data_IF_751036836245
#
_entry.id   IF_751036836245
#
_cell.length_a   1.000
_cell.length_b   1.000
_cell.length_c   1.000
_cell.angle_alpha   90.00
_cell.angle_beta   90.00
_cell.angle_gamma   90.00
#
_symmetry.space_group_name_H-M   'P 1'
#
loop_
_entity.id
_entity.type
_entity.pdbx_description
1 polymer ?
#
# COMPACT_ATOMS: atom_id res chain seq x y z
N UNK A 1 17.70 2.93 7.55
CA UNK A 1 17.39 1.32 7.91
C UNK A 1 15.79 0.67 8.78
N UNK A 2 14.78 0.83 8.48
CA UNK A 2 13.55 0.69 9.38
C UNK A 2 13.94 0.08 10.77
N UNK A 3 15.20 -1.10 11.06
CA UNK A 3 15.54 -1.59 11.75
C UNK A 3 14.93 -2.51 13.30
N UNK A 4 13.71 -2.51 12.60
CA UNK A 4 12.14 -3.55 13.05
C UNK A 4 11.97 -4.45 12.10
N UNK A 5 11.10 -5.52 12.90
CA UNK A 5 10.46 -6.28 12.06
C UNK A 5 8.71 -5.60 10.95
N UNK A 6 9.14 -5.89 10.07
CA UNK A 6 8.12 -5.94 8.99
C UNK A 6 6.98 -6.97 9.06
N UNK A 7 5.97 -6.40 9.20
CA UNK A 7 4.39 -7.37 9.74
C UNK A 7 3.74 -7.54 7.84
N UNK A 8 3.98 -8.50 6.90
CA UNK A 8 3.34 -8.50 5.68
C UNK A 8 1.78 -9.03 5.88
N UNK A 9 1.28 -8.19 4.72
CA UNK A 9 -0.09 -8.75 4.96
C UNK A 9 -1.12 -8.17 5.78
N UNK A 10 -0.89 -7.59 6.36
CA UNK A 10 -0.97 -6.97 8.07
C UNK A 10 -2.60 -7.02 8.07
N UNK A 11 -3.72 -7.37 8.59
CA UNK A 11 -5.14 -7.17 8.60
C UNK A 11 -5.36 -6.07 9.97
N UNK A 12 -6.45 -5.05 9.76
CA UNK A 12 -7.09 -4.60 10.71
C UNK A 12 -8.25 -5.03 10.82
N UNK A 13 -8.84 -4.91 11.97
CA UNK A 13 -10.25 -5.11 12.19
C UNK A 13 -11.17 -4.03 11.46
N UNK A 14 -10.67 -3.07 11.47
CA UNK A 14 -11.25 -1.48 10.65
C UNK A 14 -11.16 -1.36 9.64
N UNK A 15 -9.86 -2.10 8.89
CA UNK A 15 -9.78 -1.71 7.61
C UNK A 15 -10.77 -2.86 6.68
N UNK A 16 -11.91 -3.07 6.49
CA UNK A 16 -12.56 -4.00 5.69
C UNK A 16 -13.07 -3.32 4.14
N UNK A 17 -12.76 -4.30 3.60
CA UNK A 17 -13.59 -4.24 2.10
C UNK A 17 -14.84 -3.91 1.80
N UNK A 18 -15.32 -4.18 0.82
CA UNK A 18 -16.96 -4.23 0.25
C UNK A 18 -17.82 -5.39 0.97
N UNK A 19 -19.24 -5.19 0.75
CA UNK A 19 -19.74 -6.56 1.39
C UNK A 19 -19.97 -7.27 0.13
N UNK A 20 -19.85 -8.40 0.45
CA UNK A 20 -20.46 -9.51 -0.45
C UNK A 20 -21.89 -9.42 -0.79
N UNK A 21 -22.37 -9.58 -2.54
CA UNK A 21 -23.31 -9.69 -2.72
C UNK A 21 -24.05 -10.57 -2.37
N UNK A 22 -23.80 -11.85 -1.78
CA UNK A 22 -24.22 -13.11 -1.84
C UNK A 22 -24.15 -13.52 -0.29
N UNK A 23 -23.17 -12.57 0.43
CA UNK A 23 -23.47 -13.54 1.65
C UNK A 23 -23.60 -11.78 2.91
N UNK A 24 -22.99 -10.84 2.06
CA UNK A 24 -23.37 -9.41 3.06
C UNK A 24 -21.90 -9.44 3.67
N UNK A 25 -21.18 -10.33 3.60
CA UNK A 25 -20.10 -10.54 4.70
C UNK A 25 -18.60 -9.77 3.85
N UNK A 26 -17.82 -8.79 4.99
CA UNK A 26 -16.63 -7.65 4.71
C UNK A 26 -15.54 -8.88 4.60
N UNK A 27 -14.73 -9.19 3.84
CA UNK A 27 -13.38 -9.68 4.27
C UNK A 27 -12.44 -8.16 4.52
N UNK A 28 -11.10 -8.64 5.30
CA UNK A 28 -10.33 -7.28 6.02
C UNK A 28 -9.01 -7.04 4.44
N UNK A 29 -8.62 -6.36 4.57
CA UNK A 29 -8.07 -5.65 3.41
C UNK A 29 -6.46 -5.72 4.26
N UNK A 30 -5.70 -6.58 3.37
CA UNK A 30 -4.63 -6.96 4.34
C UNK A 30 -3.52 -5.65 3.53
N UNK A 31 -2.56 -4.68 4.48
CA UNK A 31 -1.43 -3.95 3.61
C UNK A 31 -0.38 -4.71 3.07
N UNK A 32 0.39 -4.23 2.41
CA UNK A 32 1.02 -4.86 1.89
C UNK A 32 3.08 -4.72 2.89
N UNK A 33 2.62 -3.74 4.01
CA UNK A 33 3.88 -4.42 5.02
C UNK A 33 3.39 -3.26 6.07
N UNK A 34 3.60 -3.58 7.28
CA UNK A 34 3.48 -2.87 8.76
C UNK A 34 4.54 -2.79 9.54
N UNK A 35 5.38 -1.56 9.77
CA UNK A 35 5.95 -1.76 11.02
C UNK A 35 5.40 -0.30 12.34
N UNK A 36 5.17 -0.89 13.16
CA UNK A 36 4.56 -1.00 14.69
C UNK A 36 5.30 0.08 15.03
N UNK A 37 6.59 -0.09 15.69
CA UNK A 37 7.10 0.47 16.30
C UNK A 37 7.13 2.10 15.48
N UNK A 38 6.90 2.28 14.32
CA UNK A 38 6.98 3.70 13.43
C UNK A 38 5.43 3.46 13.22
N UNK A 39 4.40 3.08 13.32
CA UNK A 39 3.33 3.33 13.11
C UNK A 39 3.45 3.80 11.39
N UNK A 40 3.63 3.05 10.78
CA UNK A 40 4.14 3.01 9.42
C UNK A 40 3.30 1.69 8.73
N UNK A 41 2.75 2.11 7.66
CA UNK A 41 2.08 1.06 7.02
C UNK A 41 2.32 1.70 5.15
N UNK A 42 2.99 0.55 4.56
CA UNK A 42 3.28 0.53 3.19
C UNK A 42 2.74 -0.16 2.61
N UNK A 43 2.18 0.68 1.28
CA UNK A 43 1.54 -0.25 -0.17
C UNK A 43 2.26 0.15 -1.25
N UNK A 44 2.23 -0.80 -2.28
CA UNK A 44 3.19 -0.86 -3.26
C UNK A 44 1.88 -0.96 -4.58
N UNK A 45 1.89 0.35 -5.38
CA UNK A 45 1.29 -0.05 -6.43
C UNK A 45 1.87 -0.31 -7.75
N UNK A 46 1.95 -1.46 -8.22
CA UNK A 46 1.98 -1.47 -9.26
C UNK A 46 1.56 -1.26 -10.43
N UNK A 47 2.02 -1.41 -11.82
CA UNK A 47 1.39 -1.15 -13.22
C UNK A 47 -0.54 -0.86 -13.28
N UNK A 48 -0.77 -2.53 -12.18
CA UNK A 48 -2.18 -2.65 -12.49
C UNK A 48 -3.06 -1.67 -12.01
N UNK A 49 -2.52 -0.67 -11.41
CA UNK A 49 -3.29 0.56 -10.21
C UNK A 49 -3.27 1.18 -10.94
N UNK A 50 -2.19 2.00 -11.98
CA UNK A 50 -2.17 3.24 -12.76
C UNK A 50 -2.47 2.76 -14.26
N UNK A 51 -3.05 1.67 -14.87
CA UNK A 51 -3.10 1.48 -15.99
C UNK A 51 -4.31 0.41 -15.98
N UNK A 52 -5.65 0.42 -16.73
CA UNK A 52 -6.58 -0.32 -16.86
C UNK A 52 -5.96 -1.58 -17.44
N UNK A 53 -6.20 -2.97 -17.11
CA UNK A 53 -5.87 -3.45 -17.70
C UNK A 53 -7.20 -4.70 -18.01
N UNK A 54 -7.80 -4.67 -19.39
CA UNK A 54 -9.31 -5.01 -19.43
C UNK A 54 -9.02 -6.21 -19.29
N UNK A 55 -8.43 -7.46 -19.33
CA UNK A 55 -8.76 -8.47 -19.10
C UNK A 55 -9.06 -9.22 -17.69
N UNK A 56 -8.36 -8.08 -16.71
CA UNK A 56 -8.00 -8.83 -15.62
C UNK A 56 -9.38 -7.57 -14.93
N UNK A 57 -9.04 -6.80 -15.34
CA UNK A 57 -10.54 -5.46 -14.98
C UNK A 57 -11.40 -5.39 -14.60
N UNK A 58 -12.06 -6.49 -15.40
CA UNK A 58 -13.35 -6.56 -16.14
C UNK A 58 -14.05 -7.92 -15.22
N UNK A 59 -13.00 -8.31 -14.47
CA UNK A 59 -13.59 -9.74 -14.04
C UNK A 59 -14.89 -9.53 -12.48
N UNK A 60 -15.70 -9.34 -12.55
CA UNK A 60 -16.85 -9.45 -11.54
C UNK A 60 -16.64 -9.76 -10.40
N UNK A 61 -16.16 -8.94 -9.12
CA UNK A 61 -15.87 -9.43 -7.99
C UNK A 61 -17.40 -9.87 -6.80
N UNK A 62 -16.77 -10.84 -5.13
CA UNK A 62 -17.71 -11.01 -4.77
C UNK A 62 -18.71 -9.66 -4.33
N UNK A 63 -18.31 -8.20 -4.28
CA UNK A 63 -19.43 -7.07 -3.87
C UNK A 63 -19.96 -6.58 -5.43
N UNK A 64 -19.91 -7.58 -6.44
CA UNK A 64 -20.53 -7.30 -7.65
C UNK A 64 -19.81 -5.41 -8.45
N UNK A 65 -18.50 -5.48 -7.99
CA UNK A 65 -17.78 -4.45 -8.91
C UNK A 65 -17.03 -4.90 -10.10
N UNK A 66 -16.53 -4.53 -10.65
CA UNK A 66 -15.54 -4.85 -11.76
C UNK A 66 -13.94 -4.81 -10.87
N UNK A 67 -12.99 -5.91 -11.06
CA UNK A 67 -11.93 -6.07 -9.89
C UNK A 67 -11.24 -4.66 -10.13
N UNK A 68 -11.31 -4.06 -11.40
CA UNK A 68 -10.51 -2.61 -11.50
C UNK A 68 -10.87 -1.44 -10.31
N UNK A 69 -12.37 -1.59 -10.05
CA UNK A 69 -13.08 -0.22 -10.01
C UNK A 69 -13.14 -0.71 -8.15
N UNK A 70 -13.47 -2.14 -8.23
CA UNK A 70 -12.96 -2.41 -6.35
C UNK A 70 -11.42 -2.34 -5.70
N UNK A 71 -10.14 -1.82 -7.10
CA UNK A 71 -9.18 -1.84 -6.29
C UNK A 71 -8.83 -0.65 -6.01
N UNK A 72 -9.58 0.26 -6.84
CA UNK A 72 -9.74 1.82 -6.46
C UNK A 72 -10.29 2.44 -5.58
N UNK A 73 -11.25 1.37 -5.24
CA UNK A 73 -12.45 1.90 -3.95
C UNK A 73 -11.42 1.55 -2.41
N UNK A 74 -10.98 0.43 -2.65
CA UNK A 74 -9.68 -0.68 -1.65
C UNK A 74 -8.61 1.03 -1.32
N UNK A 75 -7.50 1.18 -2.36
CA UNK A 75 -6.89 1.97 -2.31
C UNK A 75 -6.85 3.45 -2.16
N UNK A 76 -8.32 3.79 -1.93
CA UNK A 76 -9.20 5.02 -1.54
C UNK A 76 -9.55 5.00 0.05
N UNK A 77 -9.99 3.81 -0.05
CA UNK A 77 -10.22 3.63 1.81
C UNK A 77 -9.20 3.13 2.45
N UNK A 78 -7.91 2.83 2.29
CA UNK A 78 -6.63 2.50 2.66
C UNK A 78 -6.24 4.20 2.86
N UNK A 79 -6.17 4.93 1.60
CA UNK A 79 -5.66 5.96 1.93
C UNK A 79 -6.06 6.92 2.97
N UNK A 80 -7.46 6.78 2.97
CA UNK A 80 -8.55 7.63 4.24
C UNK A 80 -8.28 7.05 5.56
N UNK A 81 -8.51 5.36 5.88
CA UNK A 81 -8.77 5.14 7.28
C UNK A 81 -7.40 4.83 7.75
N UNK A 82 -6.19 4.65 7.01
CA UNK A 82 -4.94 4.63 7.60
C UNK A 82 -4.73 5.62 8.54
N UNK A 83 -4.23 6.75 7.69
CA UNK A 83 -4.29 8.37 8.60
C UNK A 83 -5.21 8.55 9.77
N UNK A 84 -6.32 8.04 9.51
CA UNK A 84 -7.75 8.12 10.95
C UNK A 84 -7.31 7.51 12.28
N UNK A 85 -6.27 6.53 11.48
CA UNK A 85 -6.35 5.47 13.01
C UNK A 85 -4.64 5.94 13.52
N UNK A 86 -4.41 7.20 13.28
CA UNK A 86 -2.97 7.90 13.35
C UNK A 86 -1.90 6.96 12.73
N UNK A 87 -1.90 6.15 11.96
CA UNK A 87 -0.98 5.95 11.32
C UNK A 87 -0.45 6.47 9.83
N UNK A 88 1.22 6.35 9.77
CA UNK A 88 1.51 6.91 8.65
C UNK A 88 1.07 5.80 7.19
N UNK A 89 0.62 6.06 6.13
CA UNK A 89 0.64 5.40 4.91
C UNK A 89 2.17 6.04 3.89
N UNK A 90 2.51 5.07 3.91
CA UNK A 90 3.22 5.47 2.30
C UNK A 90 2.82 4.68 1.06
N UNK A 91 2.95 4.90 0.33
CA UNK A 91 2.53 4.11 -1.60
C UNK A 91 3.78 4.64 -1.89
N UNK A 92 4.03 3.37 -2.24
CA UNK A 92 5.38 3.33 -3.48
C UNK A 92 4.38 2.72 -4.70
N UNK A 93 5.25 3.97 -5.77
CA UNK A 93 4.60 3.48 -7.21
C UNK A 93 5.99 2.74 -7.73
N UNK A 94 5.72 1.63 -8.63
CA UNK A 94 6.61 1.50 -9.36
C UNK A 94 7.36 2.24 -10.32
N UNK A 95 6.88 3.36 -10.75
CA UNK A 95 7.36 4.68 -11.60
C UNK A 95 8.57 5.28 -11.03
N UNK A 96 8.13 5.30 -9.26
CA UNK A 96 9.25 6.04 -8.68
C UNK A 96 10.85 5.55 -8.70
N UNK A 97 10.43 3.78 -9.39
CA UNK A 97 11.98 3.61 -9.74
C UNK A 97 12.67 3.40 -10.91
N UNK A 98 13.69 3.37 -11.49
CA UNK A 98 14.04 3.30 -12.71
C UNK A 98 13.34 2.16 -13.41
N UNK A 99 12.74 2.51 -14.59
CA UNK A 99 12.05 1.53 -15.61
C UNK A 99 12.33 1.14 -16.80
N UNK A 100 11.88 0.19 -17.33
CA UNK A 100 12.25 0.30 -18.96
C UNK A 100 11.05 -0.46 -19.57
N UNK A 101 10.78 0.29 -20.43
CA UNK A 101 9.26 -0.39 -21.15
C UNK A 101 8.09 -0.76 -19.63
N UNK A 102 8.41 0.01 -18.79
CA UNK A 102 7.24 -0.69 -17.48
C UNK A 102 7.96 -1.49 -16.80
N UNK A 103 9.18 -1.82 -16.84
CA UNK A 103 9.28 -3.06 -16.48
C UNK A 103 10.54 -2.50 -14.90
N UNK A 104 10.46 -2.49 -13.85
CA UNK A 104 11.48 -1.90 -13.16
C UNK A 104 13.18 -2.55 -13.37
N UNK A 105 14.08 -1.81 -13.37
CA UNK A 105 15.41 -2.31 -13.69
C UNK A 105 15.79 -2.38 -12.43
N UNK A 106 15.65 -3.18 -11.95
CA UNK A 106 16.59 -3.98 -10.58
C UNK A 106 17.64 -2.72 -10.43
N UNK A 107 18.33 -2.16 -9.51
CA UNK A 107 19.31 -1.96 -8.75
C UNK A 107 19.01 -1.51 -7.25
N UNK A 108 19.93 -2.08 -6.71
CA UNK A 108 19.39 -2.66 -4.83
C UNK A 108 19.72 -1.34 -4.31
N UNK A 109 21.02 -0.28 -5.09
CA UNK A 109 21.45 0.60 -4.21
C UNK A 109 20.93 1.68 -4.18
N UNK A 110 20.42 2.00 -5.77
CA UNK A 110 19.38 3.28 -6.06
C UNK A 110 18.36 3.16 -5.71
N UNK A 111 17.64 1.86 -5.49
CA UNK A 111 16.33 1.18 -5.17
C UNK A 111 15.89 1.36 -3.34
N UNK A 112 17.11 1.29 -2.86
CA UNK A 112 17.30 1.48 -1.63
C UNK A 112 17.31 3.06 -1.02
N UNK A 113 17.80 3.94 -2.11
CA UNK A 113 18.00 5.06 -1.77
C UNK A 113 16.93 5.82 -2.13
N UNK A 114 15.55 5.64 -3.28
CA UNK A 114 14.69 5.77 -3.25
C UNK A 114 13.39 5.76 -1.79
N UNK A 115 13.61 4.33 -2.00
CA UNK A 115 13.03 3.58 -0.53
C UNK A 115 12.81 4.76 0.39
N UNK A 116 14.44 4.85 0.90
CA UNK A 116 15.01 5.92 2.23
C UNK A 116 14.63 7.05 2.18
N UNK A 117 14.56 7.72 1.02
CA UNK A 117 14.34 9.34 1.05
C UNK A 117 12.31 9.33 0.94
N UNK A 118 11.98 8.28 0.47
CA UNK A 118 10.41 8.74 0.76
C UNK A 118 10.27 8.03 2.24
N UNK A 119 10.82 7.39 2.79
CA UNK A 119 10.55 7.33 4.22
C UNK A 119 11.24 8.29 5.29
N UNK A 120 12.04 8.99 5.01
CA UNK A 120 12.56 10.32 5.97
C UNK A 120 11.37 11.34 5.11
N UNK A 121 10.84 11.11 3.66
CA UNK A 121 9.58 12.40 3.98
C UNK A 121 8.61 11.90 4.92
N UNK A 122 8.32 11.28 4.83
CA UNK A 122 6.71 10.60 5.60
C UNK A 122 6.78 10.23 7.09
N UNK A 123 8.01 10.03 7.52
CA UNK A 123 8.55 9.45 8.81
C UNK A 123 9.75 10.92 9.14
N UNK A 124 9.80 12.16 9.90
CA UNK A 124 10.94 12.56 10.32
C UNK A 124 11.48 11.76 10.90
N UNK A 125 12.85 11.89 11.11
CA UNK A 125 13.72 11.00 11.78
C UNK A 125 13.49 11.86 13.61
N UNK A 126 13.39 10.89 14.51
CA UNK A 126 13.19 11.51 15.92
C UNK A 126 14.22 12.50 15.76
N UNK A 127 14.57 13.61 16.23
CA UNK A 127 14.96 14.51 16.67
C UNK A 127 15.73 14.03 17.82
N UNK A 128 16.51 13.85 17.30
CA UNK A 128 17.78 13.12 18.36
C UNK A 128 17.13 13.37 20.01
N UNK A 129 17.41 12.45 21.10
CA UNK A 129 17.49 13.12 22.10
C UNK A 129 19.00 13.46 22.71
N UNK A 130 19.01 14.52 22.53
CA UNK A 130 20.18 15.30 23.55
C UNK A 130 20.16 15.18 24.69
N UNK A 131 21.20 14.18 25.04
CA UNK A 131 21.76 13.54 26.02
C UNK A 131 23.10 14.02 26.23
#
# INVERSE_FOLDING_TARGET
>A
MLGSGCEQQKTFDWLLGLPSKKTGLRAPLPVDGYWEDRGLVVEYHEKQHSEAVPFFDNKVTASGHLRGEQRKLYDAQKATMIPEQGLTLLIIDYRDFQNVKRKIVRNYEKDLLVVARMIEDVLPQPVGDQR
#
